data_IF_620070088452
#
_entry.id   IF_620070088452
#
_cell.length_a   1.000
_cell.length_b   1.000
_cell.length_c   1.000
_cell.angle_alpha   90.00
_cell.angle_beta   90.00
_cell.angle_gamma   90.00
#
_symmetry.space_group_name_H-M   'P 1'
#
loop_
_entity.id
_entity.type
_entity.pdbx_description
1 polymer ?
#
# COMPACT_ATOMS: atom_id res chain seq x y z
N UNK A 1 -12.18 3.59 -9.39
CA UNK A 1 -11.36 2.75 -10.67
C UNK A 1 -10.29 1.81 -10.22
N UNK A 2 -10.30 0.92 -10.95
CA UNK A 2 -10.09 -0.73 -10.23
C UNK A 2 -8.23 -0.34 -10.38
N UNK A 3 -7.44 0.64 -10.83
CA UNK A 3 -6.18 0.39 -11.08
C UNK A 3 -5.66 -0.01 -9.75
N UNK A 4 -5.60 1.09 -8.45
CA UNK A 4 -4.81 0.68 -7.68
C UNK A 4 -5.22 -0.63 -6.49
N UNK A 5 -6.48 -1.60 -7.11
CA UNK A 5 -6.15 -2.44 -6.69
C UNK A 5 -5.58 -3.87 -7.45
N UNK A 6 -4.84 -3.55 -8.57
CA UNK A 6 -3.24 -4.00 -9.33
C UNK A 6 -2.68 -3.84 -8.94
N UNK A 7 -2.38 -2.21 -8.17
CA UNK A 7 -1.72 -2.22 -7.22
C UNK A 7 -1.00 -3.46 -6.09
N UNK A 8 -1.90 -3.23 -5.69
CA UNK A 8 -2.06 -3.68 -4.57
C UNK A 8 -1.77 -5.62 -4.37
N UNK A 9 -2.60 -5.79 -5.71
CA UNK A 9 -1.77 -7.23 -5.86
C UNK A 9 -0.42 -7.46 -6.60
N UNK A 10 0.07 -6.45 -7.26
CA UNK A 10 1.04 -6.53 -7.54
C UNK A 10 2.42 -6.54 -6.01
N UNK A 11 2.19 -5.48 -5.27
CA UNK A 11 3.01 -5.61 -4.20
C UNK A 11 2.74 -6.88 -3.64
N UNK A 12 1.79 -7.26 -3.26
CA UNK A 12 1.98 -8.82 -2.55
C UNK A 12 1.97 -9.89 -3.58
N UNK A 13 1.95 -9.98 -4.60
CA UNK A 13 2.74 -11.15 -5.59
C UNK A 13 4.26 -10.84 -5.50
N UNK A 14 5.21 -9.43 -5.13
CA UNK A 14 6.06 -9.56 -5.36
C UNK A 14 6.49 -10.21 -3.89
N UNK A 15 5.88 -9.67 -2.89
CA UNK A 15 6.13 -10.34 -1.34
C UNK A 15 6.19 -12.13 -1.18
N UNK A 16 4.69 -12.53 -2.13
CA UNK A 16 4.52 -13.93 -2.40
C UNK A 16 5.46 -14.59 -2.99
N UNK A 17 6.44 -14.12 -3.56
CA UNK A 17 7.67 -14.32 -4.57
C UNK A 17 9.07 -14.66 -3.60
N UNK A 18 8.90 -13.42 -2.98
CA UNK A 18 9.85 -13.62 -1.59
C UNK A 18 9.58 -14.39 -0.89
N UNK A 19 8.83 -14.95 -0.16
CA UNK A 19 8.31 -15.80 0.52
C UNK A 19 8.75 -17.40 0.06
N UNK A 20 8.35 -17.16 -0.97
CA UNK A 20 8.32 -18.53 -1.62
C UNK A 20 9.67 -18.82 -2.12
N UNK A 21 10.66 -17.70 -2.73
CA UNK A 21 11.72 -18.69 -2.35
C UNK A 21 12.79 -18.74 -0.88
N UNK A 22 12.39 -17.89 0.01
CA UNK A 22 12.62 -18.56 1.22
C UNK A 22 12.23 -19.70 1.81
N UNK A 23 10.89 -20.28 1.38
CA UNK A 23 10.56 -21.28 2.14
C UNK A 23 10.66 -22.09 1.56
N UNK A 24 10.87 -22.46 -0.05
CA UNK A 24 11.29 -23.57 -0.56
C UNK A 24 12.99 -23.64 -0.42
N UNK A 25 13.42 -22.71 0.38
CA UNK A 25 15.09 -23.06 0.70
C UNK A 25 14.83 -23.57 1.83
N UNK A 26 15.26 -24.29 2.51
CA UNK A 26 15.53 -25.34 3.99
C UNK A 26 16.47 -24.31 4.08
N UNK A 27 17.45 -24.50 3.68
CA UNK A 27 19.00 -23.57 4.27
C UNK A 27 18.97 -22.21 4.55
N UNK A 28 17.73 -21.60 3.66
CA UNK A 28 17.45 -20.37 4.23
C UNK A 28 17.68 -19.74 5.57
N UNK A 29 17.35 -20.15 6.75
CA UNK A 29 17.96 -19.67 7.79
C UNK A 29 19.28 -19.73 8.14
N UNK A 30 20.32 -20.54 8.02
CA UNK A 30 21.36 -20.75 8.22
C UNK A 30 22.01 -19.73 7.15
N UNK A 31 21.73 -19.84 6.19
CA UNK A 31 22.52 -18.92 4.49
C UNK A 31 22.19 -17.31 5.42
N UNK A 32 21.15 -16.83 5.85
CA UNK A 32 20.79 -15.51 6.79
C UNK A 32 22.04 -15.80 7.80
N UNK A 33 22.08 -16.46 8.62
CA UNK A 33 22.99 -16.46 9.23
C UNK A 33 24.20 -15.99 9.16
N UNK A 34 24.70 -17.02 8.35
CA UNK A 34 26.05 -16.78 7.93
C UNK A 34 26.35 -15.49 6.99
N UNK A 35 25.64 -15.24 6.31
CA UNK A 35 25.53 -13.67 5.54
C UNK A 35 25.40 -12.68 7.08
N UNK A 36 24.90 -12.18 7.81
CA UNK A 36 24.95 -11.36 8.49
C UNK A 36 26.38 -11.53 9.35
N UNK A 37 26.75 -12.87 9.66
CA UNK A 37 28.14 -13.24 10.34
C UNK A 37 29.21 -12.42 9.35
N UNK A 38 29.01 -13.15 7.97
CA UNK A 38 30.09 -11.99 6.90
C UNK A 38 30.06 -10.90 6.60
N UNK A 39 28.89 -9.86 7.54
CA UNK A 39 28.52 -8.72 7.69
C UNK A 39 27.59 -7.89 6.32
N UNK A 40 26.85 -9.06 6.33
CA UNK A 40 26.05 -8.44 4.96
C UNK A 40 24.78 -8.46 5.80
N UNK A 41 24.00 -7.32 5.10
CA UNK A 41 22.61 -6.29 5.73
C UNK A 41 23.67 -5.63 6.86
N UNK A 42 24.70 -5.49 7.64
CA UNK A 42 25.14 -5.05 8.34
C UNK A 42 26.57 -3.76 8.34
N UNK A 43 26.93 -4.37 7.57
CA UNK A 43 28.01 -3.05 7.11
C UNK A 43 27.91 -1.96 6.53
N UNK A 44 26.83 -1.98 5.56
CA UNK A 44 26.37 -0.62 4.98
C UNK A 44 25.54 -0.28 5.86
N UNK A 45 24.58 -1.11 6.72
CA UNK A 45 23.89 -0.10 7.25
C UNK A 45 23.85 1.45 8.04
N UNK A 46 22.87 2.25 8.09
CA UNK A 46 23.60 2.90 9.20
C UNK A 46 23.73 2.97 10.87
N UNK A 47 24.23 3.33 11.52
CA UNK A 47 24.81 3.24 12.89
C UNK A 47 23.95 2.96 13.73
N UNK A 48 22.75 3.85 13.84
CA UNK A 48 21.59 3.87 14.46
C UNK A 48 21.22 1.97 14.56
N UNK A 49 20.42 1.43 13.28
CA UNK A 49 20.41 0.22 12.22
C UNK A 49 21.22 -0.92 12.71
N UNK A 50 22.81 -0.48 12.09
CA UNK A 50 23.23 -1.51 12.81
C UNK A 50 23.50 -1.71 14.08
N UNK A 51 23.64 -0.90 15.41
CA UNK A 51 23.38 -1.36 16.47
C UNK A 51 22.31 -2.69 16.41
N UNK A 52 20.99 -2.01 15.90
CA UNK A 52 20.07 -2.94 16.52
C UNK A 52 20.47 -4.69 15.44
N UNK A 53 20.81 -4.59 14.11
CA UNK A 53 21.15 -5.84 13.71
C UNK A 53 22.44 -6.14 14.76
N UNK A 54 23.48 -5.49 15.00
CA UNK A 54 24.25 -6.77 15.74
C UNK A 54 23.78 -6.76 17.08
N UNK A 55 23.09 -5.92 17.71
CA UNK A 55 22.80 -6.18 19.11
C UNK A 55 21.39 -7.11 19.29
N UNK A 56 20.55 -7.50 18.47
CA UNK A 56 18.76 -8.05 18.34
C UNK A 56 19.06 -9.28 17.36
N UNK A 57 19.25 -8.64 15.62
CA UNK A 57 19.20 -9.43 14.31
C UNK A 57 20.16 -10.67 15.11
N UNK A 58 21.26 -10.09 14.62
CA UNK A 58 23.05 -11.76 15.03
C UNK A 58 22.34 -12.34 15.63
N UNK A 59 22.80 -11.97 17.19
CA UNK A 59 22.36 -13.23 17.72
C UNK A 59 21.17 -14.06 17.77
N UNK A 60 20.13 -13.65 16.67
CA UNK A 60 18.67 -13.99 16.77
C UNK A 60 18.39 -14.97 15.24
N UNK A 61 19.50 -15.35 14.77
CA UNK A 61 19.84 -14.35 13.44
C UNK A 61 18.93 -15.71 12.31
N UNK A 62 18.59 -17.13 12.82
CA UNK A 62 17.84 -18.08 12.26
C UNK A 62 16.28 -17.72 12.38
N UNK A 63 16.51 -17.36 13.96
CA UNK A 63 15.11 -16.69 14.35
C UNK A 63 14.57 -15.67 13.08
N UNK A 64 15.03 -14.72 13.44
CA UNK A 64 14.44 -13.66 12.05
C UNK A 64 14.30 -14.08 10.94
N UNK A 65 15.70 -15.00 10.60
CA UNK A 65 14.96 -15.39 9.18
C UNK A 65 13.58 -16.03 8.94
N UNK A 66 13.54 -16.65 10.11
CA UNK A 66 11.89 -17.51 10.26
C UNK A 66 10.50 -16.41 10.08
N UNK A 67 10.86 -14.99 10.76
CA UNK A 67 10.48 -14.17 11.05
C UNK A 67 10.06 -13.74 9.69
N UNK A 68 11.17 -13.43 8.76
CA UNK A 68 10.92 -12.81 7.83
C UNK A 68 9.87 -13.51 6.86
N UNK A 69 10.64 -14.97 6.44
CA UNK A 69 9.73 -15.52 5.62
C UNK A 69 8.15 -15.82 6.32
N UNK A 70 7.72 -16.24 8.07
CA UNK A 70 6.14 -15.67 7.36
C UNK A 70 5.71 -14.38 7.20
N UNK A 71 6.70 -13.00 8.11
CA UNK A 71 6.35 -12.18 7.52
C UNK A 71 5.71 -11.70 6.20
N UNK A 72 6.97 -12.07 4.79
CA UNK A 72 7.04 -11.66 4.00
C UNK A 72 5.47 -12.96 2.87
N UNK A 73 5.35 -13.88 3.75
CA UNK A 73 4.08 -14.70 3.41
C UNK A 73 3.16 -14.29 4.26
N UNK A 74 2.59 -13.79 4.75
CA UNK A 74 1.79 -12.94 5.56
C UNK A 74 1.35 -11.90 4.58
N UNK A 75 2.15 -10.82 4.27
CA UNK A 75 2.36 -9.63 3.61
C UNK A 75 1.92 -10.03 2.40
N UNK A 76 2.21 -11.31 1.66
CA UNK A 76 1.65 -11.65 0.19
C UNK A 76 0.70 -11.60 0.46
N UNK A 77 0.08 -12.43 0.75
CA UNK A 77 -1.24 -13.19 0.63
C UNK A 77 -2.01 -12.44 0.89
N UNK A 78 -1.79 -11.46 2.10
CA UNK A 78 -3.20 -10.87 2.26
C UNK A 78 -3.44 -9.21 1.75
N UNK A 79 -1.82 -8.84 1.08
CA UNK A 79 -2.18 -8.14 -0.15
C UNK A 79 -3.03 -8.65 -1.27
N UNK A 80 -2.94 -9.58 -1.33
CA UNK A 80 -3.18 -10.28 -2.87
C UNK A 80 -4.91 -10.50 -2.44
N UNK A 81 -5.28 -11.31 -1.59
CA UNK A 81 -6.67 -11.79 -0.96
C UNK A 81 -7.52 -9.68 -1.02
N UNK A 82 -6.45 -8.51 0.11
CA UNK A 82 -6.97 -8.04 0.12
C UNK A 82 -7.31 -8.13 1.87
N UNK A 83 -7.09 -8.55 2.53
CA UNK A 83 -7.43 -8.79 4.02
C UNK A 83 -6.15 -8.02 5.01
N UNK A 84 -6.93 -7.51 5.61
CA UNK A 84 -6.39 -6.56 6.58
C UNK A 84 -5.45 -5.21 5.88
N UNK A 85 -5.94 -4.95 4.93
CA UNK A 85 -5.02 -4.07 3.21
C UNK A 85 -4.37 -2.85 4.48
N UNK A 86 -5.01 -2.66 5.55
CA UNK A 86 -4.15 -1.18 6.22
C UNK A 86 -3.44 -1.50 6.57
N UNK A 87 -3.55 -2.55 7.77
CA UNK A 87 -2.62 -3.26 8.59
C UNK A 87 -1.32 -3.61 7.55
N UNK A 88 -1.68 -4.48 6.95
CA UNK A 88 -0.75 -5.93 5.72
C UNK A 88 0.15 -4.47 4.93
N UNK A 89 -0.34 -2.82 4.92
CA UNK A 89 0.43 -2.17 3.42
C UNK A 89 1.32 -1.15 4.77
N UNK A 90 0.88 -1.11 5.88
CA UNK A 90 1.93 -0.74 7.16
C UNK A 90 3.34 -1.65 7.02
N UNK A 91 2.72 -2.67 7.27
CA UNK A 91 4.08 -3.73 7.48
C UNK A 91 4.84 -3.75 6.52
N UNK A 92 4.06 -4.16 5.07
CA UNK A 92 5.35 -3.81 3.87
C UNK A 92 5.95 -2.50 3.83
N UNK A 93 5.40 -1.08 4.28
CA UNK A 93 5.95 -0.23 4.84
C UNK A 93 7.22 -0.71 5.52
N UNK A 94 6.92 -0.53 6.57
CA UNK A 94 8.18 -1.26 7.68
C UNK A 94 9.21 -2.42 7.14
N UNK A 95 8.58 -3.17 6.66
CA UNK A 95 9.63 -4.31 6.31
C UNK A 95 10.29 -3.78 4.68
N UNK A 96 9.94 -3.23 3.59
CA UNK A 96 10.73 -2.73 2.76
C UNK A 96 11.25 -1.61 3.46
N UNK A 97 11.34 -1.09 4.61
CA UNK A 97 12.33 0.21 4.70
C UNK A 97 13.51 -0.67 5.67
N UNK A 98 13.10 -1.66 6.53
CA UNK A 98 14.23 -2.40 7.10
C UNK A 98 15.52 -2.87 6.32
N UNK A 99 14.26 -3.46 4.99
CA UNK A 99 15.29 -3.96 4.21
C UNK A 99 16.13 -2.73 3.70
N UNK A 100 15.41 -1.49 3.36
CA UNK A 100 16.29 -0.91 2.29
C UNK A 100 16.94 -0.30 3.60
N UNK A 101 17.15 0.12 4.69
CA UNK A 101 18.28 0.56 6.06
C UNK A 101 19.24 -0.64 5.97
N UNK A 102 19.26 -1.77 5.61
CA UNK A 102 20.05 -2.75 6.05
C UNK A 102 21.14 -3.16 4.34
N UNK A 103 20.95 -2.76 3.61
CA UNK A 103 21.47 -2.10 2.53
C UNK A 103 21.99 -0.68 2.20
N UNK A 104 22.18 0.26 3.66
CA UNK A 104 22.65 1.27 3.33
C UNK A 104 21.83 2.60 3.10
N UNK A 105 20.16 2.20 3.27
CA UNK A 105 19.60 3.23 2.83
C UNK A 105 19.49 3.78 1.74
N UNK A 106 18.82 5.70 1.29
CA UNK A 106 19.09 6.08 0.61
C UNK A 106 19.79 7.12 0.17
N UNK A 107 20.83 6.87 -1.03
CA UNK A 107 21.16 8.15 -1.59
C UNK A 107 20.71 9.50 -1.93
N UNK A 108 21.44 10.30 -0.92
CA UNK A 108 20.98 11.69 -1.31
C UNK A 108 21.45 12.77 -1.99
N UNK A 109 21.82 13.34 -2.81
CA UNK A 109 22.14 14.16 -3.32
C UNK A 109 22.88 13.91 -4.99
N UNK A 110 22.12 12.58 -5.37
CA UNK A 110 22.95 11.48 -6.44
C UNK A 110 22.00 11.69 -7.45
N UNK A 111 20.60 12.41 -7.78
CA UNK A 111 19.46 13.00 -8.39
C UNK A 111 18.39 11.85 -8.29
N UNK A 112 17.13 12.25 -8.98
CA UNK A 112 15.94 11.63 -9.04
C UNK A 112 16.02 10.12 -9.89
N UNK A 113 17.01 9.97 -10.45
CA UNK A 113 16.61 8.75 -11.39
C UNK A 113 17.59 7.86 -10.89
N UNK A 114 18.87 8.00 -10.06
CA UNK A 114 19.97 7.54 -9.97
C UNK A 114 19.19 6.15 -8.62
N UNK A 115 19.60 5.08 -9.05
CA UNK A 115 19.45 3.85 -8.30
C UNK A 115 19.35 3.99 -6.87
N UNK A 116 20.11 4.54 -6.77
CA UNK A 116 21.26 5.00 -5.04
C UNK A 116 19.84 5.52 -4.62
N UNK A 117 18.78 6.52 -4.82
CA UNK A 117 17.73 7.59 -4.70
C UNK A 117 16.29 6.54 -4.45
N UNK A 118 15.81 5.80 -5.80
CA UNK A 118 14.66 5.37 -6.11
C UNK A 118 15.31 4.05 -6.47
N UNK A 119 15.47 3.59 -5.41
CA UNK A 119 16.27 1.87 -4.92
C UNK A 119 14.65 1.20 -4.80
N UNK A 120 14.71 -0.22 -5.52
CA UNK A 120 13.58 -1.47 -5.15
C UNK A 120 12.92 -1.39 -3.91
N UNK A 121 13.24 -1.05 -2.80
CA UNK A 121 12.64 -1.15 -1.50
C UNK A 121 11.70 0.07 -0.85
N UNK A 122 12.73 1.39 -1.57
CA UNK A 122 11.81 2.27 -1.54
C UNK A 122 10.53 2.64 -2.47
N UNK A 123 10.93 2.00 -3.59
CA UNK A 123 9.73 1.91 -4.62
C UNK A 123 8.19 0.95 -3.57
N UNK A 124 8.63 0.05 -3.27
CA UNK A 124 7.81 -0.85 -2.55
C UNK A 124 7.10 -0.31 -1.14
N UNK A 125 7.74 0.34 -0.41
CA UNK A 125 7.28 1.52 0.48
C UNK A 125 6.66 2.32 -0.21
N UNK A 126 6.63 3.07 -0.64
CA UNK A 126 5.40 4.57 -1.33
C UNK A 126 4.54 3.36 -2.27
N UNK A 127 4.47 2.56 -2.69
CA UNK A 127 3.50 1.74 -3.45
C UNK A 127 2.76 0.87 -2.01
N UNK A 128 3.37 0.72 -1.30
CA UNK A 128 2.83 0.63 -0.50
C UNK A 128 1.70 1.70 0.42
N UNK A 129 2.46 2.55 0.81
CA UNK A 129 1.78 4.03 1.21
C UNK A 129 0.62 4.35 0.17
N UNK A 130 1.15 4.18 -0.93
CA UNK A 130 -0.56 4.21 -1.72
C UNK A 130 -1.70 3.52 -1.74
N UNK A 131 -1.31 2.43 -1.34
CA UNK A 131 -1.97 1.33 -1.39
C UNK A 131 -2.73 1.68 0.14
N UNK A 132 -2.60 2.22 1.22
CA UNK A 132 -2.26 2.16 2.54
C UNK A 132 -3.93 3.85 2.34
N UNK A 133 -3.07 4.52 1.74
CA UNK A 133 -4.33 5.58 1.88
C UNK A 133 -4.90 5.60 0.66
N UNK A 134 -5.31 4.71 -0.49
CA UNK A 134 -6.20 4.72 -1.59
C UNK A 134 -7.17 4.25 -0.67
N UNK A 135 -8.69 4.39 -1.32
CA UNK A 135 -10.00 3.55 -0.79
C UNK A 135 -9.94 2.34 -2.39
N UNK A 136 -8.97 2.64 -3.25
CA UNK A 136 -9.57 2.37 -4.62
C UNK A 136 -8.83 0.67 -4.45
N UNK A 137 -7.96 0.77 -3.30
CA UNK A 137 -7.22 -0.53 -3.14
C UNK A 137 -8.00 -1.55 -2.75
N UNK A 138 -8.83 -1.40 -1.79
CA UNK A 138 -9.75 -2.02 -0.90
C UNK A 138 -10.97 -2.80 -1.64
N UNK A 139 -11.18 -1.88 -3.21
CA UNK A 139 -12.50 -2.18 -3.29
C UNK A 139 -13.43 -3.64 -3.85
N UNK A 140 -12.02 -4.49 -4.51
CA UNK A 140 -12.36 -6.01 -4.66
C UNK A 140 -11.40 -6.33 -3.84
N UNK A 141 -11.95 -6.34 -2.34
CA UNK A 141 -10.93 -7.14 -1.14
C UNK A 141 -11.66 -7.44 -0.12
N UNK A 142 -11.15 -8.37 0.37
CA UNK A 142 -11.71 -9.59 1.56
C UNK A 142 -11.93 -7.90 2.69
N UNK A 143 -11.58 -7.19 3.09
CA UNK A 143 -11.60 -6.00 3.48
C UNK A 143 -13.05 -5.72 3.42
N UNK A 144 -13.38 -5.38 2.28
CA UNK A 144 -14.71 -5.08 1.72
C UNK A 144 -15.67 -5.55 1.48
N UNK A 145 -15.43 -7.29 1.35
CA UNK A 145 -16.75 -8.25 1.84
C UNK A 145 -16.96 -8.08 3.56
N UNK A 146 -15.75 -8.37 4.38
CA UNK A 146 -16.20 -7.96 5.81
C UNK A 146 -16.87 -6.60 6.15
N UNK A 147 -16.31 -5.28 5.56
CA UNK A 147 -17.50 -4.12 5.72
C UNK A 147 -18.59 -3.97 5.10
N UNK A 148 -18.71 -4.72 4.00
CA UNK A 148 -20.40 -5.18 3.82
C UNK A 148 -21.57 -5.44 4.55
N UNK A 149 -20.85 -6.61 5.00
CA UNK A 149 -21.35 -7.03 7.06
C UNK A 149 -21.72 -6.54 8.02
N UNK A 150 -20.10 -5.72 8.40
CA UNK A 150 -20.24 -4.69 9.53
C UNK A 150 -19.79 -3.39 9.27
N UNK A 151 -21.07 -2.56 8.97
CA UNK A 151 -20.44 -1.18 8.54
C UNK A 151 -19.86 -0.40 9.39
N UNK A 152 -19.52 -0.62 10.68
CA UNK A 152 -18.77 -0.21 11.49
C UNK A 152 -17.29 -0.02 11.28
N UNK A 153 -16.97 -1.04 10.61
CA UNK A 153 -15.82 -1.68 10.20
C UNK A 153 -15.10 -0.67 9.06
N UNK A 154 -16.08 0.25 8.15
CA UNK A 154 -15.91 0.75 7.13
C UNK A 154 -15.06 1.89 6.87
N UNK A 155 -15.26 2.63 8.22
CA UNK A 155 -14.04 3.37 8.64
C UNK A 155 -12.43 2.89 8.57
N UNK A 156 -12.33 2.11 9.23
CA UNK A 156 -10.75 1.32 9.27
C UNK A 156 -10.73 1.20 8.71
N UNK A 157 -11.26 -0.25 7.52
CA UNK A 157 -10.95 -0.90 6.63
C UNK A 157 -10.92 -0.26 5.15
N UNK A 158 -12.06 0.84 4.53
CA UNK A 158 -11.66 1.29 3.60
C UNK A 158 -11.48 2.65 3.73
N UNK A 159 -10.94 2.84 4.48
CA UNK A 159 -10.81 4.65 4.66
C UNK A 159 -11.85 5.82 3.78
N UNK A 160 -13.05 4.82 4.43
CA UNK A 160 -14.19 5.70 3.69
C UNK A 160 -15.39 6.15 5.00
N UNK A 161 -15.30 7.66 5.63
CA UNK A 161 -16.80 7.55 6.37
C UNK A 161 -17.79 6.67 5.75
N UNK A 162 -18.05 6.09 6.89
CA UNK A 162 -19.99 5.87 6.91
C UNK A 162 -20.63 6.70 6.94
N UNK A 163 -21.29 7.33 5.72
CA UNK A 163 -22.03 8.38 5.32
C UNK A 163 -23.06 8.93 6.24
N UNK A 164 -23.20 10.20 7.24
CA UNK A 164 -23.77 11.21 7.06
C UNK A 164 -24.63 11.37 5.84
N UNK A 165 -25.91 11.17 5.80
CA UNK A 165 -26.61 11.27 4.49
C UNK A 165 -26.35 13.25 3.94
N UNK A 166 -26.70 13.13 2.14
CA UNK A 166 -26.48 14.31 1.55
C UNK A 166 -26.03 14.25 0.08
N UNK A 167 -27.01 13.62 -0.42
CA UNK A 167 -27.55 13.86 -2.18
C UNK A 167 -28.84 13.28 -2.05
N UNK A 168 -30.16 14.03 -1.39
CA UNK A 168 -30.84 13.88 -2.43
C UNK A 168 -30.72 14.40 -3.49
N UNK A 169 -30.95 13.88 -4.39
CA UNK A 169 -31.11 14.03 -5.89
C UNK A 169 -32.12 15.24 -6.15
N UNK A 170 -31.61 16.78 -6.26
CA UNK A 170 -32.54 17.57 -6.32
C UNK A 170 -33.43 17.42 -7.76
N UNK A 171 -35.04 17.00 -7.11
CA UNK A 171 -35.71 16.32 -8.12
C UNK A 171 -36.31 18.00 -8.58
N UNK A 172 -35.39 17.44 -10.31
CA UNK A 172 -36.06 18.49 -11.33
C UNK A 172 -36.97 18.08 -11.57
N UNK A 173 -38.09 19.24 -11.07
CA UNK A 173 -39.08 19.17 -11.38
C UNK A 173 -39.02 19.47 -13.15
N UNK A 174 -40.27 18.35 -13.63
CA UNK A 174 -40.52 18.74 -14.94
C UNK A 174 -41.46 19.89 -15.70
N UNK A 175 -41.29 20.76 -16.26
CA UNK A 175 -41.97 21.69 -16.94
C UNK A 175 -42.63 22.73 -16.92
N UNK A 176 -41.78 23.85 -17.65
CA UNK A 176 -41.82 25.39 -17.65
C UNK A 176 -41.85 25.93 -19.10
N UNK A 177 -41.52 25.23 -20.95
CA UNK A 177 -41.19 26.17 -22.08
C UNK A 177 -42.47 27.08 -22.11
N UNK A 178 -42.04 28.00 -22.36
CA UNK A 178 -42.88 28.98 -23.13
C UNK A 178 -42.45 29.20 -24.38
N UNK A 179 -42.60 28.55 -25.48
CA UNK A 179 -42.56 28.74 -26.91
C UNK A 179 -42.77 29.96 -26.99
N UNK A 180 -42.22 31.13 -27.49
CA UNK A 180 -42.43 32.27 -28.30
C UNK A 180 -43.66 31.58 -29.68
N UNK A 181 -43.82 33.26 -30.57
CA UNK A 181 -43.91 34.34 -30.56
C UNK A 181 -45.31 34.94 -30.86
N UNK A 182 -45.79 36.20 -30.42
CA UNK A 182 -46.94 36.81 -30.95
C UNK A 182 -46.36 37.95 -31.74
N UNK A 183 -47.21 38.25 -32.93
CA UNK A 183 -47.47 38.98 -34.11
C UNK A 183 -47.73 40.28 -33.34
N UNK A 184 -47.03 41.94 -33.84
CA UNK A 184 -47.18 43.18 -33.39
C UNK A 184 -48.74 43.80 -33.65
N UNK A 185 -48.49 45.18 -33.87
CA UNK A 185 -49.33 45.83 -34.46
C UNK A 185 -49.27 47.04 -33.65
N UNK A 186 -49.51 47.97 -34.64
CA UNK A 186 -48.96 49.32 -33.91
C UNK A 186 -49.63 50.61 -33.60
N UNK A 187 -48.83 51.29 -32.78
CA UNK A 187 -49.48 52.50 -31.54
C UNK A 187 -49.13 54.00 -32.51
N UNK A 188 -50.23 54.55 -33.05
CA UNK A 188 -50.29 55.58 -33.83
C UNK A 188 -50.39 56.99 -32.46
N UNK A 189 -49.70 57.86 -32.48
CA UNK A 189 -49.51 59.04 -32.18
C UNK A 189 -49.22 60.38 -33.30
N UNK A 190 -49.76 61.25 -33.97
CA UNK A 190 -50.61 62.36 -33.22
C UNK A 190 -49.69 63.09 -33.06
#
# INVERSE_FOLDING_TARGET
MKGMAWVRVLVGAVWLNGALEKLLNPNFPTQFADSLAAGGFVSQAPPFFRAFMEGVVGPNAEIFAQVVRLTELSLGLALVLGALTNVVALGSVGQSLSIMLSQGGVGLGVGLGAPEFLNFDLLMALLSVLILLSPGAKLPSLDAALARRRPRLVPLLLNRRVGGGGSTPASTVPGAAPGGPSRGRPARKG
#
